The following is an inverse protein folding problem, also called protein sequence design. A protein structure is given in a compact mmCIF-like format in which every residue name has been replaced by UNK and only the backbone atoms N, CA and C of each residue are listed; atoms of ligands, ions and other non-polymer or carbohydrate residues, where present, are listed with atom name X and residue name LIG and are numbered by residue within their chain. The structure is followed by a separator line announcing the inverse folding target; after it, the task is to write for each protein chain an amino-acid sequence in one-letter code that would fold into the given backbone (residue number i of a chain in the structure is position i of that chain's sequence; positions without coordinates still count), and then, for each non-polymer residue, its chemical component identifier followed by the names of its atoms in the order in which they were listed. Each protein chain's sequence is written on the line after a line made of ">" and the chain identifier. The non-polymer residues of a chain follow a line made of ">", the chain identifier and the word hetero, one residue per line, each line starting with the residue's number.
data_IF_136365305685
#
_entry.id   IF_136365305685
#
_cell.length_a   1.000
_cell.length_b   1.000
_cell.length_c   1.000
_cell.angle_alpha   90.00
_cell.angle_beta   90.00
_cell.angle_gamma   90.00
#
_symmetry.space_group_name_H-M   'P 1'
#
loop_
_entity.id
_entity.type
_entity.pdbx_description
1 polymer ?
#
# COMPACT_ATOMS: atom_id res chain seq x y z
N UNK A 1 -9.75 -25.81 4.40
CA UNK A 1 -8.49 -25.51 3.76
C UNK A 1 -7.46 -24.65 5.18
N UNK A 2 -7.97 -23.38 5.45
CA UNK A 2 -7.99 -22.77 6.54
C UNK A 2 -7.22 -23.81 7.71
N UNK A 3 -8.69 -24.66 8.01
CA UNK A 3 -8.80 -25.15 9.82
C UNK A 3 -7.78 -26.45 9.56
N UNK A 4 -7.61 -27.04 8.62
CA UNK A 4 -6.29 -28.07 7.90
C UNK A 4 -5.09 -27.41 8.40
N UNK A 5 -4.83 -26.15 8.14
CA UNK A 5 -3.26 -25.37 7.99
C UNK A 5 -3.45 -25.13 9.46
N UNK A 6 -4.52 -24.81 10.15
CA UNK A 6 -4.40 -23.81 11.64
C UNK A 6 -4.03 -25.29 12.23
N UNK A 7 -4.58 -26.41 12.36
CA UNK A 7 -4.39 -27.47 12.85
C UNK A 7 -3.57 -28.49 13.07
N UNK A 8 -1.90 -28.18 11.94
CA UNK A 8 -0.91 -28.94 11.62
C UNK A 8 0.39 -28.26 11.78
N UNK A 9 0.67 -28.03 13.30
CA UNK A 9 1.90 -27.05 13.81
C UNK A 9 3.10 -27.63 13.31
N UNK A 10 3.20 -28.78 12.39
CA UNK A 10 4.54 -28.90 12.08
C UNK A 10 5.02 -28.48 10.18
N UNK A 11 3.76 -27.98 9.66
CA UNK A 11 3.93 -27.06 9.05
C UNK A 11 3.50 -25.66 9.10
N UNK A 12 4.96 -24.91 8.48
CA UNK A 12 5.40 -23.76 8.57
C UNK A 12 4.40 -22.96 6.97
N UNK A 13 3.09 -22.97 6.80
CA UNK A 13 2.83 -21.89 6.01
C UNK A 13 1.89 -20.83 6.14
N UNK A 14 2.01 -19.55 5.45
CA UNK A 14 1.49 -18.67 5.30
C UNK A 14 0.74 -18.47 4.05
N UNK A 15 -0.39 -18.06 4.97
CA UNK A 15 -1.25 -17.76 3.75
C UNK A 15 -2.02 -16.40 3.49
N UNK A 16 -1.52 -15.34 2.76
CA UNK A 16 -1.80 -13.70 2.51
C UNK A 16 -3.22 -13.46 1.46
N UNK A 17 -4.36 -13.40 1.84
CA UNK A 17 -5.21 -12.73 1.36
C UNK A 17 -4.91 -11.11 1.09
N UNK A 18 -5.19 -10.57 0.14
CA UNK A 18 -5.65 -9.28 -0.28
C UNK A 18 -6.58 -8.37 -1.16
N UNK A 19 -6.97 -7.63 -0.33
CA UNK A 19 -8.79 -7.11 -0.95
C UNK A 19 -8.35 -5.60 -0.51
N UNK A 20 -9.21 -4.80 -2.07
CA UNK A 20 -9.59 -3.62 -1.71
C UNK A 20 -10.53 -3.46 0.07
N UNK A 21 -10.81 -2.19 0.33
CA UNK A 21 -12.00 -1.90 1.24
C UNK A 21 -13.31 -2.16 0.62
N UNK A 22 -13.21 -1.91 -1.08
CA UNK A 22 -14.88 -2.28 -1.46
C UNK A 22 -15.23 -3.79 -2.12
N UNK A 23 -13.93 -4.44 -2.19
CA UNK A 23 -14.19 -5.67 -2.29
C UNK A 23 -14.02 -6.94 -0.79
N UNK A 24 -13.49 -5.94 -0.19
CA UNK A 24 -14.07 -6.72 1.41
C UNK A 24 -15.53 -6.56 1.73
N UNK A 25 -15.94 -5.45 1.35
CA UNK A 25 -17.45 -4.99 1.85
C UNK A 25 -18.42 -6.71 0.52
N UNK A 26 -17.92 -6.52 -0.07
CA UNK A 26 -18.34 -6.97 -1.49
C UNK A 26 -18.51 -8.51 -1.06
N UNK A 27 -17.49 -9.41 -0.78
CA UNK A 27 -16.83 -10.61 -0.30
C UNK A 27 -17.46 -11.01 1.07
N UNK A 28 -17.43 -9.99 1.87
CA UNK A 28 -17.26 -10.51 3.28
C UNK A 28 -18.42 -9.48 4.37
N UNK A 29 -18.90 -8.66 3.67
CA UNK A 29 -19.91 -7.85 4.37
C UNK A 29 -21.45 -8.29 3.87
N UNK A 30 -21.73 -9.19 3.09
CA UNK A 30 -23.12 -9.41 2.55
C UNK A 30 -23.08 -11.08 2.57
N UNK A 31 -21.68 -11.72 2.86
CA UNK A 31 -21.40 -13.15 3.14
C UNK A 31 -21.62 -13.66 5.42
N UNK A 32 -22.69 -14.20 5.33
CA UNK A 32 -22.78 -15.17 6.47
C UNK A 32 -21.40 -15.95 6.70
N UNK A 33 -20.68 -16.84 5.36
CA UNK A 33 -20.23 -18.16 5.10
C UNK A 33 -18.45 -17.39 5.39
N UNK A 34 -18.19 -16.51 5.20
CA UNK A 34 -17.28 -15.38 4.70
C UNK A 34 -16.54 -15.53 6.49
N UNK A 35 -17.55 -14.71 7.41
CA UNK A 35 -17.46 -14.93 8.72
C UNK A 35 -16.19 -15.45 9.65
N UNK A 36 -16.40 -16.70 9.57
CA UNK A 36 -15.49 -17.80 9.86
C UNK A 36 -13.44 -17.63 9.53
N UNK A 37 -14.28 -16.65 7.95
CA UNK A 37 -12.63 -16.89 7.45
C UNK A 37 -12.19 -15.43 8.07
N UNK A 38 -12.73 -14.61 8.22
CA UNK A 38 -12.47 -13.13 9.03
C UNK A 38 -11.76 -13.50 9.93
N UNK A 39 -12.79 -14.55 10.86
CA UNK A 39 -11.96 -14.77 12.67
C UNK A 39 -10.98 -15.41 12.59
N UNK A 40 -10.37 -16.44 11.81
CA UNK A 40 -9.36 -17.08 11.33
C UNK A 40 -7.91 -16.11 10.87
N UNK A 41 -8.27 -15.12 10.47
CA UNK A 41 -7.16 -14.08 9.55
C UNK A 41 -6.78 -13.27 10.63
N UNK A 42 -5.46 -12.70 11.18
CA UNK A 42 -5.07 -11.30 11.40
C UNK A 42 -5.24 -10.14 10.25
N UNK A 43 -6.16 -9.34 10.58
CA UNK A 43 -6.12 -8.18 9.64
C UNK A 43 -5.35 -6.86 9.42
N UNK A 44 -4.83 -7.15 8.53
CA UNK A 44 -4.24 -5.27 8.36
C UNK A 44 -4.67 -4.86 7.27
N UNK A 45 -4.96 -3.79 8.43
CA UNK A 45 -5.62 -2.53 7.12
C UNK A 45 -4.62 -1.36 6.55
N UNK A 46 -4.14 -1.20 5.68
CA UNK A 46 -3.41 -0.37 4.80
C UNK A 46 -4.18 1.08 5.04
N UNK A 47 -2.98 2.10 4.71
CA UNK A 47 -4.12 3.43 4.80
C UNK A 47 -2.92 4.75 3.92
N UNK A 48 -3.43 4.94 2.74
CA UNK A 48 -2.43 6.25 2.54
C UNK A 48 -3.00 7.26 2.78
N UNK A 49 -3.27 7.67 4.41
CA UNK A 49 -3.84 9.25 5.26
C UNK A 49 -2.58 9.01 6.10
N UNK A 50 -2.32 10.09 5.83
CA UNK A 50 -0.95 10.99 6.78
C UNK A 50 -0.02 10.32 6.14
N UNK A 51 0.28 10.23 5.33
CA UNK A 51 1.54 9.62 4.76
C UNK A 51 2.50 10.39 3.87
N UNK A 52 1.83 11.35 3.63
CA UNK A 52 2.45 12.75 2.74
C UNK A 52 3.87 12.47 2.71
N UNK A 53 5.09 12.53 4.09
CA UNK A 53 6.10 12.50 4.17
C UNK A 53 6.70 11.70 4.04
N UNK A 54 6.19 10.17 4.34
CA UNK A 54 6.51 9.00 3.76
C UNK A 54 6.93 8.67 2.54
N UNK A 55 5.61 9.00 2.08
CA UNK A 55 5.64 8.38 0.29
C UNK A 55 7.20 10.00 -0.06
N UNK A 56 6.93 10.88 0.37
CA UNK A 56 7.54 11.87 -0.29
C UNK A 56 9.33 11.70 -0.14
N UNK A 57 9.28 11.22 0.75
CA UNK A 57 10.77 10.31 1.02
C UNK A 57 11.23 9.55 0.32
N UNK A 58 10.39 8.47 -0.13
CA UNK A 58 10.55 7.12 -0.69
C UNK A 58 10.93 7.94 -2.11
N UNK A 59 9.80 8.50 -2.94
CA UNK A 59 9.83 9.32 -4.11
C UNK A 59 11.01 10.03 -3.95
N UNK A 60 11.91 10.79 -3.41
CA UNK A 60 13.04 11.35 -3.28
C UNK A 60 14.08 10.88 -3.46
N UNK A 61 14.15 9.21 -2.58
CA UNK A 61 14.97 8.15 -2.82
C UNK A 61 15.02 7.67 -4.26
N UNK A 62 13.98 7.26 -4.50
CA UNK A 62 13.88 6.91 -6.51
C UNK A 62 13.92 7.76 -7.30
N UNK A 63 14.05 9.07 -6.94
CA UNK A 63 14.24 9.91 -7.80
C UNK A 63 16.13 10.23 -7.87
N UNK A 64 16.62 9.93 -7.09
CA UNK A 64 18.12 9.97 -6.78
C UNK A 64 18.59 8.99 -7.44
N UNK A 65 17.94 7.66 -7.55
CA UNK A 65 18.80 6.53 -7.87
C UNK A 65 18.63 7.10 -9.48
N UNK A 66 17.66 7.29 -9.65
CA UNK A 66 17.20 7.34 -11.17
C UNK A 66 17.66 9.21 -11.68
N UNK A 67 18.39 9.52 -10.95
CA UNK A 67 19.09 11.02 -11.84
C UNK A 67 17.86 12.29 -11.85
N UNK A 68 16.74 11.87 -11.29
CA UNK A 68 15.66 12.94 -11.44
C UNK A 68 15.57 13.79 -10.44
N UNK A 69 16.27 14.07 -9.35
CA UNK A 69 16.43 14.52 -8.45
C UNK A 69 16.79 16.00 -8.34
N UNK A 70 15.81 17.16 -8.69
CA UNK A 70 16.69 18.49 -8.15
C UNK A 70 15.70 19.28 -7.35
N UNK A 71 15.06 18.74 -6.43
CA UNK A 71 13.93 19.69 -5.82
C UNK A 71 13.97 19.27 -4.26
N UNK A 72 14.11 20.15 -3.59
CA UNK A 72 14.36 19.48 -1.75
C UNK A 72 13.09 19.09 -1.04
N UNK A 73 13.32 17.93 0.12
CA UNK A 73 12.17 17.25 0.05
C UNK A 73 10.41 17.68 0.63
N UNK A 74 10.38 19.20 0.46
CA UNK A 74 9.34 20.18 0.61
C UNK A 74 8.37 20.23 -0.84
N UNK A 75 9.17 20.00 -1.71
CA UNK A 75 8.82 19.84 -2.76
C UNK A 75 8.03 18.61 -3.63
N UNK A 76 8.48 17.46 -2.78
CA UNK A 76 7.79 16.09 -2.70
C UNK A 76 6.76 15.98 -2.17
N UNK A 77 6.95 16.64 -0.83
CA UNK A 77 5.61 16.77 0.20
C UNK A 77 4.75 16.87 -0.85
N UNK A 78 4.68 18.57 -1.30
CA UNK A 78 3.81 18.83 -2.03
C UNK A 78 2.96 18.23 -3.16
N UNK A 79 3.99 17.23 -3.93
CA UNK A 79 3.78 16.33 -4.67
C UNK A 79 2.87 15.42 -4.25
N UNK A 80 3.17 14.86 -3.16
CA UNK A 80 2.61 13.88 -2.10
C UNK A 80 0.97 14.52 -2.53
N UNK A 81 0.95 15.52 -1.77
CA UNK A 81 -0.34 16.09 -1.79
C UNK A 81 -1.35 16.34 -2.66
N UNK A 82 -0.67 16.75 -3.55
CA UNK A 82 -1.03 17.18 -5.16
C UNK A 82 -1.73 15.50 -6.05
N UNK A 83 -0.96 14.65 -6.06
CA UNK A 83 -1.29 13.09 -5.97
C UNK A 83 -2.44 12.19 -4.75
N UNK A 84 -2.50 13.06 -3.86
CA UNK A 84 -3.11 12.46 -3.22
C UNK A 84 -3.15 11.31 -2.73
N UNK A 85 -1.60 11.16 -2.08
CA UNK A 85 -0.82 10.59 -1.63
C UNK A 85 -0.87 9.10 -2.46
N UNK A 86 -0.95 8.79 -4.17
CA UNK A 86 -0.62 8.43 -4.94
C UNK A 86 1.10 7.82 -5.61
N UNK A 87 1.37 6.63 -5.82
CA UNK A 87 2.86 6.80 -5.40
C UNK A 87 2.98 6.45 -6.64
N UNK A 88 1.94 5.91 -7.70
CA UNK A 88 2.22 6.14 -8.76
C UNK A 88 2.06 7.24 -9.41
N UNK A 89 1.31 8.11 -9.11
CA UNK A 89 0.92 8.80 -9.63
C UNK A 89 2.15 10.05 -9.34
N UNK A 90 3.03 10.25 -8.42
CA UNK A 90 4.20 10.49 -7.89
C UNK A 90 5.40 10.22 -8.84
N UNK A 91 5.27 8.61 -8.94
CA UNK A 91 6.21 8.53 -9.76
C UNK A 91 6.19 8.85 -11.14
N UNK A 92 5.06 9.12 -11.78
CA UNK A 92 4.78 9.65 -13.21
C UNK A 92 5.24 10.50 -13.23
N UNK A 93 4.82 11.64 -12.53
CA UNK A 93 4.84 13.10 -12.12
C UNK A 93 6.78 13.26 -12.43
N UNK A 94 7.74 12.17 -11.28
CA UNK A 94 8.89 12.61 -11.48
C UNK A 94 9.52 12.15 -12.59
N UNK A 95 8.78 11.00 -13.73
CA UNK A 95 9.25 10.60 -14.73
C UNK A 95 9.31 11.88 -15.55
N UNK A 96 8.28 12.59 -15.51
CA UNK A 96 8.11 13.26 -16.61
C UNK A 96 9.07 14.79 -16.03
N UNK A 97 9.95 14.89 -15.38
CA UNK A 97 10.17 15.74 -14.67
C UNK A 97 10.53 16.94 -14.27
N UNK A 98 9.09 16.66 -13.42
CA UNK A 98 8.83 17.82 -12.65
C UNK A 98 9.75 18.40 -11.72
N UNK A 99 10.21 17.37 -11.00
CA UNK A 99 11.89 17.04 -10.21
C UNK A 99 12.92 17.54 -10.05
N UNK A 100 12.94 17.91 -11.76
CA UNK A 100 14.14 17.94 -12.15
C UNK A 100 14.85 19.51 -12.59
N UNK A 101 15.64 19.89 -12.33
CA UNK A 101 15.93 21.24 -12.34
C UNK A 101 15.95 21.47 -13.44
#
# INVERSE_FOLDING_TARGET
>A
LLERIAADPTESVCIIFTTTAQGEESLFGDSIDARPLLQRCTRIALTNQGLAQAFAERALTIARGEGLDGQPIGAYVKLAQRCKNSMRAMLEEIENGCMAE
#
